data_IF_261244438761
#
_entry.id   IF_261244438761
#
_cell.length_a   1.000
_cell.length_b   1.000
_cell.length_c   1.000
_cell.angle_alpha   90.00
_cell.angle_beta   90.00
_cell.angle_gamma   90.00
#
_symmetry.space_group_name_H-M   'P 1'
#
loop_
_entity.id
_entity.type
_entity.pdbx_description
1 polymer ?
#
# COMPACT_ATOMS: atom_id res chain seq x y z
N UNK A 1 19.59 12.13 -3.28
CA UNK A 1 19.04 11.31 -1.97
C UNK A 1 19.58 9.44 -2.35
N UNK A 2 20.29 9.34 -1.87
CA UNK A 2 20.88 8.20 -2.10
C UNK A 2 21.54 6.91 -0.87
N UNK A 3 20.27 7.09 0.28
CA UNK A 3 20.37 6.51 1.40
C UNK A 3 19.18 5.38 1.29
N UNK A 4 18.34 5.11 0.60
CA UNK A 4 17.72 3.87 0.85
C UNK A 4 17.79 2.76 0.43
N UNK A 5 19.16 2.15 0.01
CA UNK A 5 19.10 1.07 -0.49
C UNK A 5 20.26 -0.12 0.94
N UNK A 6 20.94 0.82 2.08
CA UNK A 6 22.10 0.16 2.87
C UNK A 6 20.70 -0.45 3.80
N UNK A 7 19.35 0.35 4.19
CA UNK A 7 18.84 0.44 5.18
C UNK A 7 18.20 -0.70 5.38
N UNK A 8 18.07 -1.59 4.23
CA UNK A 8 16.95 -2.79 4.61
C UNK A 8 17.86 -3.89 4.67
N UNK A 9 19.12 -3.93 4.87
CA UNK A 9 20.30 -4.92 5.39
C UNK A 9 19.85 -5.34 6.56
N UNK A 10 19.61 -4.83 8.05
CA UNK A 10 19.04 -5.50 9.07
C UNK A 10 18.28 -6.13 8.98
N UNK A 11 17.38 -6.10 8.30
CA UNK A 11 15.98 -6.25 8.30
C UNK A 11 16.17 -8.04 7.43
N UNK A 12 17.68 -8.72 6.78
CA UNK A 12 17.90 -9.37 6.18
C UNK A 12 18.61 -10.44 7.41
N UNK A 13 18.99 -10.27 8.35
CA UNK A 13 19.66 -10.67 9.64
C UNK A 13 18.82 -11.71 10.50
N UNK A 14 16.91 -12.49 9.95
CA UNK A 14 16.69 -13.36 10.89
C UNK A 14 17.43 -14.70 10.39
N UNK A 15 18.23 -15.16 9.63
CA UNK A 15 18.87 -16.55 9.94
C UNK A 15 20.42 -16.26 9.66
N UNK A 16 20.83 -16.90 10.55
CA UNK A 16 22.21 -17.25 11.33
C UNK A 16 23.27 -16.74 9.99
N UNK A 17 24.53 -16.44 10.66
CA UNK A 17 25.45 -15.87 9.82
C UNK A 17 26.38 -16.77 9.56
N UNK A 18 26.95 -16.95 7.97
CA UNK A 18 28.17 -17.06 7.58
C UNK A 18 28.86 -16.76 6.48
N UNK A 19 29.84 -15.96 7.10
CA UNK A 19 31.29 -15.48 6.07
C UNK A 19 31.12 -14.12 5.31
N UNK A 20 31.40 -12.93 5.57
CA UNK A 20 31.94 -11.72 5.09
C UNK A 20 32.94 -12.11 4.13
N UNK A 21 33.19 -11.30 2.65
CA UNK A 21 33.58 -10.57 1.79
C UNK A 21 33.65 -9.78 1.49
N UNK A 22 35.09 -8.75 1.06
CA UNK A 22 35.25 -7.18 1.35
C UNK A 22 34.56 -6.84 0.29
N UNK A 23 34.25 -5.43 0.14
CA UNK A 23 33.42 -4.64 -0.76
C UNK A 23 35.48 -3.61 -1.25
N UNK A 24 35.03 -3.77 -2.72
CA UNK A 24 36.62 -2.27 -2.90
C UNK A 24 35.71 -1.26 -3.41
N UNK A 25 36.43 -0.21 -2.92
CA UNK A 25 36.19 1.74 -3.09
C UNK A 25 36.59 1.55 -4.73
N UNK A 26 35.29 2.83 -4.70
CA UNK A 26 36.04 4.14 -5.61
C UNK A 26 35.12 5.01 -5.42
N UNK A 27 35.66 5.64 -5.54
CA UNK A 27 35.43 7.47 -6.05
C UNK A 27 34.27 7.86 -6.50
N UNK A 28 33.44 8.77 -6.45
CA UNK A 28 32.20 9.79 -7.67
C UNK A 28 33.48 10.65 -8.45
N UNK A 29 33.08 11.00 -10.39
CA UNK A 29 31.83 12.30 -9.69
C UNK A 29 31.18 12.18 -10.88
N UNK A 30 29.68 13.02 -10.43
CA UNK A 30 28.71 13.66 -11.51
C UNK A 30 27.95 12.79 -12.65
N UNK A 31 27.02 12.58 -11.76
CA UNK A 31 25.83 11.74 -12.83
C UNK A 31 24.87 12.46 -12.80
N UNK A 32 24.95 13.13 -13.58
CA UNK A 32 23.64 14.24 -13.98
C UNK A 32 22.11 12.86 -13.97
N UNK A 33 21.35 13.15 -12.92
CA UNK A 33 20.43 12.37 -12.71
C UNK A 33 19.47 12.85 -13.45
N UNK A 34 19.59 12.16 -15.01
CA UNK A 34 18.16 12.16 -15.93
C UNK A 34 17.25 11.38 -15.15
N UNK A 35 16.21 11.46 -14.54
CA UNK A 35 15.14 10.91 -14.13
C UNK A 35 14.24 10.16 -15.51
N UNK A 36 15.09 9.10 -15.58
CA UNK A 36 14.34 7.83 -16.45
C UNK A 36 13.29 8.11 -15.89
N UNK A 37 11.91 9.12 -15.84
CA UNK A 37 10.64 8.15 -16.37
C UNK A 37 10.38 6.97 -16.71
N UNK A 38 11.05 5.87 -16.60
CA UNK A 38 10.82 4.80 -17.38
C UNK A 38 8.49 4.62 -17.22
N UNK A 39 8.26 5.04 -18.07
CA UNK A 39 6.77 4.96 -17.36
C UNK A 39 6.34 3.87 -17.65
N UNK A 40 5.85 3.47 -16.03
CA UNK A 40 5.33 2.17 -15.32
C UNK A 40 3.88 2.90 -15.37
N UNK A 41 3.46 1.70 -16.94
CA UNK A 41 1.91 1.96 -17.05
C UNK A 41 1.51 0.91 -16.02
N UNK A 42 0.67 1.55 -14.97
CA UNK A 42 0.09 0.84 -13.93
C UNK A 42 -1.16 0.02 -14.71
N UNK A 43 -1.21 -1.72 -14.48
CA UNK A 43 -1.88 -2.43 -14.84
C UNK A 43 -3.73 -1.96 -14.70
N UNK A 44 -3.74 -0.90 -13.94
CA UNK A 44 -5.07 -0.99 -13.72
C UNK A 44 -5.86 0.65 -13.47
N UNK A 45 -6.62 0.49 -13.60
CA UNK A 45 -7.44 2.28 -13.61
C UNK A 45 -7.30 3.27 -12.71
N UNK A 46 -6.79 4.58 -13.20
CA UNK A 46 -6.24 5.52 -12.51
C UNK A 46 -7.29 6.31 -12.59
N UNK A 47 -8.58 6.41 -13.44
CA UNK A 47 -9.21 7.64 -13.45
C UNK A 47 -10.76 6.96 -12.94
N UNK A 48 -11.88 7.69 -12.42
CA UNK A 48 -12.81 7.17 -11.87
C UNK A 48 -13.74 7.04 -13.17
N UNK A 49 -13.66 7.85 -14.37
CA UNK A 49 -14.59 7.65 -15.44
C UNK A 49 -13.94 6.27 -16.36
N UNK A 50 -13.08 6.09 -16.03
CA UNK A 50 -12.51 4.40 -16.25
C UNK A 50 -13.25 3.20 -15.97
N UNK A 51 -13.63 3.45 -14.54
CA UNK A 51 -14.45 2.70 -14.11
C UNK A 51 -15.32 2.47 -13.38
N UNK A 52 -16.30 3.89 -13.80
CA UNK A 52 -17.72 4.13 -13.42
C UNK A 52 -17.76 4.88 -14.22
N UNK A 53 -19.32 4.99 -14.91
CA UNK A 53 -20.12 6.78 -15.13
C UNK A 53 -19.94 7.80 -14.60
N UNK A 54 -18.84 8.19 -14.55
CA UNK A 54 -19.00 10.11 -13.80
C UNK A 54 -20.05 10.86 -13.96
N UNK A 55 -20.82 11.46 -14.81
CA UNK A 55 -21.75 11.33 -15.38
C UNK A 55 -23.52 11.21 -14.52
N UNK A 56 -23.23 9.79 -14.10
CA UNK A 56 -24.21 9.42 -13.52
C UNK A 56 -24.17 9.33 -11.83
N UNK A 57 -22.75 8.55 -11.98
CA UNK A 57 -22.54 9.21 -10.28
C UNK A 57 -22.45 11.04 -9.28
N UNK A 58 -22.09 11.85 -10.30
CA UNK A 58 -22.18 12.86 -10.13
C UNK A 58 -23.71 13.52 -9.57
N UNK A 59 -24.63 12.64 -10.60
CA UNK A 59 -26.39 13.38 -9.66
C UNK A 59 -26.83 12.48 -8.61
N UNK A 60 -25.70 11.61 -7.73
CA UNK A 60 -26.33 10.43 -7.11
C UNK A 60 -25.92 11.12 -5.63
N UNK A 61 -26.69 11.41 -4.30
CA UNK A 61 -26.33 11.96 -2.86
C UNK A 61 -25.74 11.12 -2.62
N UNK A 62 -24.64 11.44 -1.34
CA UNK A 62 -23.06 10.33 -0.92
C UNK A 62 -23.64 9.43 -0.49
N UNK A 63 -24.85 9.01 0.33
CA UNK A 63 -24.84 7.51 0.86
C UNK A 63 -25.44 7.19 -0.37
N UNK A 64 -26.13 7.10 -1.04
CA UNK A 64 -26.20 6.45 -2.26
C UNK A 64 -25.24 6.36 -3.30
N UNK A 65 -24.38 7.28 -3.60
CA UNK A 65 -22.97 6.70 -4.13
C UNK A 65 -22.20 5.95 -3.17
N UNK A 66 -22.09 6.23 -2.08
CA UNK A 66 -21.75 4.98 -1.30
C UNK A 66 -21.75 3.17 -1.53
N UNK A 67 -23.23 3.35 -1.35
CA UNK A 67 -23.88 1.92 -1.88
C UNK A 67 -23.76 1.59 -3.48
N UNK A 68 -23.58 2.31 -4.52
CA UNK A 68 -23.65 2.43 -5.67
C UNK A 68 -21.93 2.12 -6.07
N UNK A 69 -21.30 2.58 -5.43
CA UNK A 69 -19.79 2.18 -5.22
C UNK A 69 -19.36 1.38 -4.88
N UNK A 70 -19.96 0.85 -3.82
CA UNK A 70 -19.87 -0.78 -3.20
C UNK A 70 -20.49 -2.05 -3.84
N UNK A 71 -21.55 -1.76 -4.62
CA UNK A 71 -22.52 -2.46 -5.36
C UNK A 71 -22.04 -2.95 -6.80
N UNK A 72 -21.39 -1.96 -7.04
CA UNK A 72 -21.10 -2.52 -8.44
C UNK A 72 -19.73 -3.43 -8.85
N UNK A 73 -19.11 -3.35 -7.87
CA UNK A 73 -18.01 -4.52 -7.68
C UNK A 73 -17.88 -5.19 -6.39
N UNK A 74 -19.24 -5.81 -6.11
CA UNK A 74 -20.08 -6.96 -5.22
C UNK A 74 -19.41 -8.34 -5.86
N UNK A 75 -19.74 -8.56 -6.86
CA UNK A 75 -19.78 -9.53 -7.64
C UNK A 75 -18.05 -10.16 -8.45
N UNK A 76 -17.33 -8.81 -8.16
CA UNK A 76 -15.64 -9.31 -8.68
C UNK A 76 -15.23 -9.69 -7.32
N UNK A 77 -14.21 -10.63 -7.94
CA UNK A 77 -13.46 -11.20 -6.28
C UNK A 77 -12.45 -10.87 -6.26
N UNK A 78 -11.91 -10.01 -7.44
CA UNK A 78 -10.55 -9.22 -7.48
C UNK A 78 -10.40 -8.02 -7.15
N UNK A 79 -11.54 -7.40 -6.58
CA UNK A 79 -11.43 -5.85 -6.38
C UNK A 79 -12.47 -5.91 -4.79
N UNK A 80 -11.66 -4.95 -3.96
CA UNK A 80 -11.97 -4.45 -2.90
C UNK A 80 -12.19 -3.23 -2.66
N UNK A 81 -13.76 -2.31 -2.40
CA UNK A 81 -14.02 -1.27 -2.54
C UNK A 81 -14.33 -0.36 -0.70
N UNK A 82 -14.07 0.43 -0.69
CA UNK A 82 -14.53 1.31 0.08
C UNK A 82 -14.44 3.12 -0.07
N UNK A 83 -15.02 3.64 0.62
CA UNK A 83 -15.44 5.01 0.89
C UNK A 83 -14.18 5.99 1.69
N UNK A 84 -13.92 7.40 1.45
CA UNK A 84 -13.45 8.07 2.78
C UNK A 84 -13.88 9.44 2.53
N UNK A 85 -14.21 9.71 3.38
CA UNK A 85 -14.68 11.23 3.47
C UNK A 85 -13.66 12.48 3.17
N UNK A 86 -13.87 13.91 2.88
CA UNK A 86 -13.07 14.28 2.41
C UNK A 86 -11.68 15.06 3.54
N UNK A 87 -12.27 15.26 5.04
CA UNK A 87 -11.29 15.18 6.23
C UNK A 87 -10.54 14.02 6.25
N UNK A 88 -10.91 12.95 6.57
CA UNK A 88 -9.78 11.65 6.21
C UNK A 88 -9.20 11.41 5.03
N UNK A 89 -9.29 11.69 3.87
CA UNK A 89 -9.00 11.72 2.67
C UNK A 89 -7.36 12.44 2.56
N UNK A 90 -7.74 14.03 3.01
CA UNK A 90 -6.90 14.76 3.08
C UNK A 90 -5.86 14.79 4.05
N UNK A 91 -5.81 13.98 5.14
CA UNK A 91 -5.25 13.66 6.32
C UNK A 91 -4.34 12.45 5.40
N UNK A 92 -4.94 11.64 4.78
CA UNK A 92 -4.02 10.49 4.53
C UNK A 92 -3.43 10.80 3.46
N UNK A 93 -3.99 11.36 2.27
CA UNK A 93 -2.96 11.75 1.03
C UNK A 93 -1.94 12.86 1.69
N UNK A 94 -2.08 13.44 2.88
CA UNK A 94 -0.55 14.37 3.43
C UNK A 94 0.52 13.54 4.25
N UNK A 95 -0.26 12.21 4.99
CA UNK A 95 0.53 11.80 5.28
C UNK A 95 1.33 10.66 4.70
N UNK A 96 1.16 10.02 3.81
CA UNK A 96 1.26 9.06 2.43
C UNK A 96 2.35 9.97 1.73
N UNK A 97 1.89 11.01 1.36
CA UNK A 97 3.51 12.11 0.70
C UNK A 97 4.49 11.89 1.63
N UNK A 98 4.48 12.21 2.93
CA UNK A 98 5.48 12.33 3.81
C UNK A 98 6.32 10.66 3.91
N UNK A 99 5.53 10.04 4.02
CA UNK A 99 6.11 8.67 4.91
C UNK A 99 5.10 7.55 3.53
N UNK A 100 5.94 7.04 2.53
CA UNK A 100 4.76 6.43 1.48
C UNK A 100 5.13 5.03 1.20
N UNK A 101 6.32 4.58 2.49
CA UNK A 101 6.49 3.34 2.42
C UNK A 101 5.71 2.60 3.60
N UNK A 102 5.24 1.45 3.97
CA UNK A 102 4.44 0.14 5.14
C UNK A 102 4.97 -0.77 4.82
N UNK A 103 4.67 -1.58 6.17
CA UNK A 103 4.70 -3.67 5.78
C UNK A 103 3.31 -4.09 6.56
N UNK A 104 2.59 -4.90 6.03
CA UNK A 104 1.93 -5.36 6.76
C UNK A 104 1.69 -7.33 6.84
N UNK A 105 1.69 -7.67 7.73
CA UNK A 105 1.42 -9.22 7.82
C UNK A 105 0.47 -9.40 6.68
N UNK A 106 0.31 -10.45 5.75
CA UNK A 106 -0.88 -11.21 5.51
C UNK A 106 -0.96 -12.51 5.68
N UNK A 107 -1.59 -12.92 6.60
CA UNK A 107 -2.01 -14.08 7.44
C UNK A 107 -2.80 -15.40 6.52
N UNK A 108 -2.14 -16.36 7.23
CA UNK A 108 -2.34 -17.67 6.26
C UNK A 108 -2.66 -18.19 7.45
N UNK A 109 -3.91 -20.02 7.31
CA UNK A 109 -3.80 -20.91 8.03
C UNK A 109 -2.59 -20.98 8.59
N UNK A 110 -1.31 -21.25 7.72
CA UNK A 110 0.09 -21.71 8.37
C UNK A 110 1.24 -20.77 8.35
N UNK A 111 1.08 -19.53 9.22
CA UNK A 111 2.22 -18.58 9.06
C UNK A 111 2.14 -16.91 8.25
N UNK A 112 2.63 -16.84 7.83
CA UNK A 112 2.49 -15.46 7.28
C UNK A 112 3.20 -14.88 6.31
N UNK A 113 2.79 -14.05 5.05
CA UNK A 113 4.01 -13.14 4.53
C UNK A 113 3.66 -11.74 4.50
N UNK A 114 4.60 -11.46 4.53
CA UNK A 114 5.16 -9.77 4.56
C UNK A 114 5.07 -9.02 3.26
N UNK A 115 3.69 -8.02 3.27
CA UNK A 115 3.40 -7.33 2.08
C UNK A 115 4.47 -5.98 2.35
N UNK A 116 4.79 -5.14 1.71
CA UNK A 116 5.14 -4.18 1.54
C UNK A 116 4.64 -2.98 0.18
N UNK A 117 3.81 -1.78 1.46
CA UNK A 117 2.95 -1.02 0.32
C UNK A 117 4.20 0.23 0.25
N UNK A 118 3.53 0.49 -1.38
CA UNK A 118 4.37 1.86 -1.88
C UNK A 118 3.78 2.49 -2.30
N UNK A 119 3.39 3.67 -1.79
CA UNK A 119 2.95 4.76 -3.04
C UNK A 119 3.87 5.72 -3.32
N UNK A 120 3.10 5.53 -4.96
CA UNK A 120 3.87 6.09 -6.12
C UNK A 120 3.26 7.73 -6.41
N UNK A 121 2.24 7.48 -5.39
CA UNK A 121 1.85 9.04 -4.92
C UNK A 121 0.78 9.05 -4.80
N UNK A 122 -0.27 9.93 -4.17
CA UNK A 122 -0.60 9.69 -3.13
C UNK A 122 -1.92 9.55 -3.23
N UNK A 123 -2.31 9.16 -4.65
CA UNK A 123 -3.75 8.30 -5.21
C UNK A 123 -3.67 6.91 -5.08
N UNK A 124 -2.02 6.36 -5.29
CA UNK A 124 -1.57 5.03 -5.89
C UNK A 124 -0.34 4.22 -4.90
N UNK A 125 -1.20 3.17 -4.50
CA UNK A 125 0.00 2.03 -3.97
C UNK A 125 0.12 0.52 -4.80
N UNK A 126 1.36 0.64 -4.98
CA UNK A 126 2.04 -0.92 -5.16
C UNK A 126 1.90 -1.81 -3.73
N UNK A 127 1.53 -3.12 -3.56
CA UNK A 127 1.71 -3.69 -2.44
C UNK A 127 1.69 -5.25 -3.29
N UNK A 128 3.72 -5.43 -2.65
CA UNK A 128 4.21 -6.47 -3.06
C UNK A 128 4.77 -6.95 -1.91
N UNK A 129 5.01 -8.68 -2.28
CA UNK A 129 5.68 -9.72 -1.35
C UNK A 129 6.93 -8.68 -1.19
N UNK A 130 7.02 -9.12 0.14
CA UNK A 130 8.14 -8.12 0.90
C UNK A 130 9.56 -8.97 0.24
N UNK A 131 9.68 -10.42 -0.01
CA UNK A 131 10.74 -10.99 0.17
C UNK A 131 10.88 -10.83 -1.86
N UNK A 132 10.33 -10.49 -2.72
CA UNK A 132 9.98 -10.56 -4.10
C UNK A 132 10.70 -9.07 -3.86
N UNK A 133 10.47 -8.16 -3.14
CA UNK A 133 10.87 -6.56 -2.99
C UNK A 133 12.58 -6.75 -3.14
N UNK A 134 12.64 -7.67 -2.26
CA UNK A 134 14.08 -7.84 -1.65
C UNK A 134 15.22 -8.28 -3.22
N UNK A 135 14.22 -9.13 -3.76
CA UNK A 135 15.12 -9.64 -4.59
C UNK A 135 15.45 -8.91 -5.87
N UNK A 136 14.22 -7.96 -6.43
CA UNK A 136 13.97 -7.26 -7.37
C UNK A 136 13.56 -5.92 -7.56
N UNK A 137 13.48 -5.52 -6.42
CA UNK A 137 13.40 -4.10 -5.67
C UNK A 137 12.17 -3.50 -6.54
N UNK A 138 12.17 -2.02 -7.33
CA UNK A 138 10.95 -2.02 -7.99
C UNK A 138 10.69 -2.65 -8.88
N UNK A 139 11.37 -3.46 -9.72
CA UNK A 139 11.16 -4.40 -10.74
C UNK A 139 10.42 -5.87 -10.22
N UNK A 140 9.65 -5.56 -8.95
CA UNK A 140 9.21 -6.43 -8.05
C UNK A 140 7.66 -6.41 -8.99
N UNK A 141 6.91 -7.84 -9.48
CA UNK A 141 5.29 -7.15 -9.83
C UNK A 141 4.41 -7.04 -8.43
N UNK A 142 3.14 -6.09 -8.47
CA UNK A 142 2.29 -5.99 -7.69
C UNK A 142 1.45 -6.96 -7.39
N UNK A 143 1.49 -7.38 -5.99
CA UNK A 143 0.00 -8.33 -5.78
C UNK A 143 -1.15 -7.88 -5.45
N UNK A 144 -1.06 -6.22 -5.24
CA UNK A 144 -2.43 -5.70 -5.09
C UNK A 144 -1.99 -4.17 -5.44
N UNK A 145 -3.02 -3.24 -6.11
CA UNK A 145 -2.93 -2.32 -6.28
C UNK A 145 -3.96 -1.15 -5.61
N UNK A 146 -3.66 -0.58 -4.35
CA UNK A 146 -4.57 0.39 -4.04
C UNK A 146 -4.35 1.50 -5.30
N UNK A 147 -5.71 1.95 -5.54
CA UNK A 147 -6.26 3.47 -6.27
C UNK A 147 -6.98 4.28 -5.27
N UNK A 148 -7.41 5.78 -5.38
CA UNK A 148 -8.11 6.40 -4.49
C UNK A 148 -8.60 7.88 -5.87
N UNK A 149 -9.73 7.28 -5.98
CA UNK A 149 -10.25 8.28 -6.59
C UNK A 149 -11.18 9.87 -5.94
N UNK A 150 -10.66 11.06 -6.14
CA UNK A 150 -10.66 12.26 -5.36
C UNK A 150 -11.73 12.86 -6.64
N UNK A 151 -12.12 12.66 -8.07
CA UNK A 151 -12.65 13.20 -8.71
C UNK A 151 -14.24 13.89 -8.28
N UNK A 152 -14.96 13.37 -7.36
CA UNK A 152 -16.23 13.50 -6.53
C UNK A 152 -15.65 14.30 -4.59
N UNK A 153 -14.56 14.37 -4.78
CA UNK A 153 -14.21 14.71 -3.16
C UNK A 153 -14.91 16.46 -3.11
N UNK A 154 -15.10 17.33 -3.94
CA UNK A 154 -15.26 18.65 -3.88
C UNK A 154 -17.01 18.64 -3.88
N UNK A 155 -17.61 18.02 -4.71
CA UNK A 155 -18.79 18.04 -5.04
C UNK A 155 -19.59 16.97 -3.66
N UNK A 156 -19.00 15.93 -3.74
CA UNK A 156 -19.83 15.32 -2.33
C UNK A 156 -19.12 14.94 -1.39
N UNK A 157 -18.29 15.45 -1.09
CA UNK A 157 -17.14 15.16 0.09
C UNK A 157 -16.72 13.86 0.06
N UNK A 158 -16.26 12.88 -0.82
CA UNK A 158 -15.93 11.65 -0.78
C UNK A 158 -15.04 11.27 -1.81
N UNK A 159 -14.20 10.85 -1.16
CA UNK A 159 -12.92 9.93 -2.15
C UNK A 159 -13.88 8.39 -2.18
N UNK A 160 -13.49 8.17 -3.24
CA UNK A 160 -13.87 6.40 -3.88
C UNK A 160 -12.47 5.67 -3.80
N UNK A 161 -12.30 4.42 -3.03
CA UNK A 161 -11.54 3.76 -2.64
C UNK A 161 -11.29 2.28 -3.39
N UNK A 162 -10.21 1.71 -4.02
CA UNK A 162 -10.05 0.71 -4.61
C UNK A 162 -8.88 -0.18 -4.33
N UNK A 163 -9.04 -1.17 -4.40
CA UNK A 163 -7.91 -2.20 -4.12
C UNK A 163 -8.41 -3.60 -5.01
N UNK A 164 -7.37 -3.53 -6.18
CA UNK A 164 -7.03 -4.59 -7.62
C UNK A 164 -6.46 -5.19 -6.73
N UNK A 165 -7.16 -6.87 -7.03
CA UNK A 165 -5.86 -8.16 -6.92
C UNK A 165 -5.54 -8.99 -8.01
N UNK A 166 -4.18 -8.71 -8.71
CA UNK A 166 -3.17 -9.07 -8.99
C UNK A 166 -2.98 -10.87 -8.78
N UNK A 167 -3.11 -11.08 -8.02
CA UNK A 167 -2.83 -12.42 -7.73
C UNK A 167 -3.67 -13.48 -6.80
N UNK A 168 -3.82 -14.52 -7.15
CA UNK A 168 -4.84 -15.44 -7.45
C UNK A 168 -4.74 -15.74 -5.98
N UNK A 169 -3.57 -15.69 -5.05
CA UNK A 169 -3.73 -16.40 -3.87
C UNK A 169 -3.98 -15.49 -2.89
N UNK A 170 -4.54 -14.40 -3.06
CA UNK A 170 -5.27 -13.09 -2.08
C UNK A 170 -6.33 -13.12 -2.44
N UNK A 171 -7.44 -13.35 -1.42
CA UNK A 171 -8.86 -13.39 -1.35
C UNK A 171 -9.87 -11.72 -1.27
N UNK A 172 -10.38 -11.70 -1.94
CA UNK A 172 -11.09 -10.32 -1.78
C UNK A 172 -11.51 -9.94 -0.43
N UNK A 173 -11.65 -11.14 0.42
CA UNK A 173 -11.88 -10.66 1.83
C UNK A 173 -10.23 -10.18 2.42
N UNK A 174 -9.49 -11.02 2.42
CA UNK A 174 -8.04 -10.35 2.35
C UNK A 174 -7.59 -8.66 1.90
N UNK A 175 -8.06 -8.62 0.53
CA UNK A 175 -7.88 -7.59 0.34
C UNK A 175 -8.73 -6.39 0.58
N UNK A 176 -9.70 -6.68 0.84
CA UNK A 176 -10.62 -5.72 2.02
C UNK A 176 -9.90 -4.91 3.38
N UNK A 177 -9.52 -6.35 3.82
CA UNK A 177 -8.74 -5.95 5.23
C UNK A 177 -7.47 -5.58 4.98
N UNK A 178 -6.94 -5.59 4.09
CA UNK A 178 -5.41 -4.43 3.60
C UNK A 178 -5.84 -3.32 3.38
N UNK A 179 -7.00 -2.90 2.21
CA UNK A 179 -7.54 -1.42 2.36
C UNK A 179 -8.01 -0.90 3.65
N UNK A 180 -8.49 -1.85 4.16
CA UNK A 180 -9.47 -0.78 5.19
C UNK A 180 -7.81 -0.13 6.33
N UNK A 181 -7.16 -1.42 6.53
CA UNK A 181 -5.24 -1.32 6.91
C UNK A 181 -4.66 0.01 7.12
N UNK A 182 -5.07 0.10 5.21
CA UNK A 182 -4.05 1.29 4.90
C UNK A 182 -4.29 2.14 5.04
N UNK A 183 -6.07 2.64 5.18
CA UNK A 183 -6.71 3.54 5.60
C UNK A 183 -6.08 3.89 7.28
N UNK A 184 -6.66 2.82 7.71
CA UNK A 184 -6.57 3.27 9.18
C UNK A 184 -4.93 3.26 9.40
N UNK A 185 -4.10 3.01 9.10
CA UNK A 185 -2.40 3.19 9.48
C UNK A 185 -2.10 4.97 9.17
N UNK A 186 -2.92 5.15 8.33
CA UNK A 186 -2.53 6.67 7.89
C UNK A 186 -3.29 7.86 8.39
N UNK A 187 -4.17 7.44 9.10
CA UNK A 187 -5.62 8.69 9.62
C UNK A 187 -5.41 8.23 10.92
N UNK A 188 -5.30 7.54 11.67
CA UNK A 188 -4.99 7.45 13.36
C UNK A 188 -4.01 7.61 13.96
N UNK A 189 -3.80 8.41 14.51
CA UNK A 189 -2.29 8.84 15.11
C UNK A 189 -1.47 7.57 15.95
N UNK A 190 -2.42 6.91 16.71
CA UNK A 190 -1.54 5.73 17.59
C UNK A 190 -0.81 4.90 16.22
N UNK A 191 -1.56 4.47 15.17
CA UNK A 191 -1.15 3.51 14.63
C UNK A 191 -0.17 4.64 13.45
N UNK A 192 -0.21 5.17 12.67
CA UNK A 192 0.76 6.20 12.19
C UNK A 192 1.98 6.60 12.86
N UNK A 193 1.88 6.61 14.05
CA UNK A 193 3.58 6.37 14.67
C UNK A 193 4.43 4.95 14.08
N UNK A 194 3.74 4.31 13.79
CA UNK A 194 4.19 3.00 13.26
C UNK A 194 4.95 3.16 11.46
N UNK A 195 3.68 4.22 11.11
CA UNK A 195 4.12 4.17 9.65
C UNK A 195 5.73 5.32 9.71
N UNK A 196 5.43 6.30 10.49
CA UNK A 196 6.56 6.92 10.98
C UNK A 196 7.72 6.34 11.01
N UNK A 197 8.05 6.01 12.22
CA UNK A 197 9.06 5.13 12.53
C UNK A 197 9.57 4.56 11.43
N UNK A 198 8.52 3.30 10.47
CA UNK A 198 9.46 2.50 9.65
C UNK A 198 9.80 3.32 8.69
N UNK A 199 9.13 4.74 8.29
CA UNK A 199 9.65 5.56 7.32
C UNK A 199 10.78 6.53 7.74
N UNK A 200 11.11 6.69 8.98
CA UNK A 200 12.13 7.85 9.40
C UNK A 200 13.21 7.63 10.60
N UNK A 201 12.78 6.39 10.73
CA UNK A 201 13.99 5.76 11.90
C UNK A 201 13.76 4.03 11.95
N UNK A 202 13.57 3.53 10.78
CA UNK A 202 13.61 1.80 10.43
C UNK A 202 14.63 1.00 11.31
N UNK A 203 15.51 1.32 11.80
CA UNK A 203 16.69 0.52 12.67
C UNK A 203 15.68 0.20 13.84
N UNK A 204 15.36 1.16 14.71
CA UNK A 204 14.03 0.96 15.88
C UNK A 204 12.54 0.40 15.73
N UNK A 205 12.17 -0.06 13.62
CA UNK A 205 11.32 -0.47 14.12
C UNK A 205 11.20 -1.74 14.05
N UNK A 206 10.71 -2.65 15.16
CA UNK A 206 10.56 -3.81 16.01
C UNK A 206 9.36 -4.55 15.35
N UNK A 207 9.44 -5.29 13.86
CA UNK A 207 8.53 -6.11 13.27
C UNK A 207 7.71 -6.98 14.45
N UNK A 208 8.26 -7.53 14.72
CA UNK A 208 8.01 -8.70 15.94
C UNK A 208 7.32 -8.15 16.94
N UNK A 209 7.68 -6.69 17.70
CA UNK A 209 6.25 -5.98 18.38
C UNK A 209 5.21 -4.82 17.64
N UNK A 210 5.52 -4.76 16.66
CA UNK A 210 4.53 -4.20 15.54
C UNK A 210 3.34 -5.28 15.46
N UNK A 211 3.67 -6.48 15.14
CA UNK A 211 2.95 -7.84 14.48
C UNK A 211 2.20 -8.45 15.91
N UNK A 212 2.55 -8.77 17.05
CA UNK A 212 2.03 -9.01 18.01
C UNK A 212 1.08 -8.00 18.64
N UNK A 213 1.33 -6.75 18.41
CA UNK A 213 0.32 -5.56 19.27
C UNK A 213 -0.70 -5.42 18.00
N UNK A 214 -0.67 -5.89 17.20
CA UNK A 214 -1.66 -5.78 16.27
C UNK A 214 -2.43 -7.22 15.24
N UNK A 215 -2.11 -8.63 16.09
CA UNK A 215 -2.48 -9.64 15.13
C UNK A 215 -4.03 -9.79 15.01
N UNK A 216 -4.57 -9.30 15.81
CA UNK A 216 -6.07 -9.25 15.61
C UNK A 216 -6.71 -8.91 14.41
N UNK A 217 -5.99 -7.81 13.91
CA UNK A 217 -6.24 -6.59 13.00
C UNK A 217 -6.07 -7.53 11.27
N UNK A 218 -5.04 -8.32 11.53
CA UNK A 218 -4.75 -8.47 10.23
C UNK A 218 -5.14 -10.37 10.63
N UNK A 219 -5.74 -10.93 11.30
CA UNK A 219 -6.66 -12.54 11.37
C UNK A 219 -7.52 -11.85 10.51
N UNK A 220 -8.04 -12.39 9.11
CA UNK A 220 -8.89 -12.34 7.81
C UNK A 220 -9.11 -13.87 8.79
N UNK A 221 -9.77 -14.09 9.91
CA UNK A 221 -10.55 -15.48 9.71
C UNK A 221 -10.89 -16.14 8.05
N UNK A 222 -10.64 -16.87 7.19
CA UNK A 222 -11.45 -17.39 6.51
C UNK A 222 -11.76 -18.49 6.37
N UNK A 223 -13.45 -18.37 7.05
CA UNK A 223 -14.44 -19.41 7.11
C UNK A 223 -14.20 -19.78 5.34
N UNK A 224 -13.80 -20.75 5.55
CA UNK A 224 -13.51 -21.29 4.10
C UNK A 224 -15.31 -22.34 4.13
#
# INVERSE_FOLDING_TARGET
MCLKFSFYAKYLGYLSPRSATKLPNHSSPLCLIIINRQLFTCPVPRALNEVAKLPLLSKLGPERLCFVWNKQFEPRKDVATMTLDSGNYQLFTRNNKLFPMFITPLVYKYGFEVLIWQFVDPKCALITSLETYKQKGRDSYPLLIFTAFDELLVSHRLALLRVDVLCTKITKHQASTILRNIIKFYINDSYFEWVKRFNGMGEEFDFQSFKDNYLDMFNSESEC
#
